data_IF_070643338724
#
_entry.id   IF_070643338724
#
_cell.length_a   1.000
_cell.length_b   1.000
_cell.length_c   1.000
_cell.angle_alpha   90.00
_cell.angle_beta   90.00
_cell.angle_gamma   90.00
#
_symmetry.space_group_name_H-M   'P 1'
#
loop_
_entity.id
_entity.type
_entity.pdbx_description
1 polymer ?
#
# COMPACT_ATOMS: atom_id res chain seq x y z
N UNK A 1 -8.54 -13.78 -12.83
CA UNK A 1 -7.90 -14.26 -11.90
C UNK A 1 -7.00 -13.48 -11.32
N UNK A 2 -7.20 -13.53 -9.91
CA UNK A 2 -6.91 -12.10 -9.14
C UNK A 2 -5.54 -12.28 -9.00
N UNK A 3 -4.67 -11.02 -8.98
CA UNK A 3 -3.44 -10.56 -9.61
C UNK A 3 -2.86 -11.06 -7.68
N UNK A 4 -1.38 -11.39 -8.11
CA UNK A 4 -0.76 -11.45 -6.41
C UNK A 4 0.28 -10.16 -6.62
N UNK A 5 0.87 -9.75 -5.74
CA UNK A 5 1.94 -8.44 -5.77
C UNK A 5 2.71 -8.85 -4.33
N UNK A 6 3.53 -8.35 -3.55
CA UNK A 6 4.15 -8.57 -2.44
C UNK A 6 4.46 -7.18 -2.04
N UNK A 7 3.87 -6.68 -0.63
CA UNK A 7 4.31 -5.69 0.12
C UNK A 7 5.31 -6.05 1.30
N UNK A 8 6.68 -4.75 0.64
CA UNK A 8 8.23 -5.35 1.38
C UNK A 8 8.30 -5.52 2.77
N UNK A 9 8.26 -5.91 3.74
CA UNK A 9 8.83 -5.43 5.18
C UNK A 9 9.74 -4.78 5.45
N UNK A 10 9.97 -3.57 4.74
CA UNK A 10 10.83 -2.66 4.62
C UNK A 10 11.55 -2.11 6.28
N UNK A 11 10.07 -2.33 7.03
CA UNK A 11 11.19 -1.95 8.47
C UNK A 11 11.50 -3.34 9.35
N UNK A 12 11.16 -4.11 8.51
CA UNK A 12 11.46 -5.71 9.78
C UNK A 12 12.84 -6.32 9.35
N UNK A 13 13.67 -5.77 8.24
CA UNK A 13 14.39 -6.68 7.44
C UNK A 13 15.68 -6.05 8.03
N UNK A 14 16.80 -6.96 7.92
CA UNK A 14 18.24 -6.29 8.51
C UNK A 14 19.11 -5.52 7.35
N UNK A 15 18.63 -5.86 6.51
CA UNK A 15 19.19 -5.20 5.34
C UNK A 15 18.49 -4.35 3.89
N UNK A 16 19.18 -4.08 3.15
CA UNK A 16 18.63 -3.71 1.67
C UNK A 16 18.91 -5.00 0.97
N UNK A 17 19.68 -5.89 1.16
CA UNK A 17 20.01 -6.89 0.53
C UNK A 17 18.88 -7.82 0.50
N UNK A 18 18.45 -8.12 1.60
CA UNK A 18 17.13 -9.08 1.96
C UNK A 18 16.20 -8.68 1.42
N UNK A 19 16.02 -7.08 1.13
CA UNK A 19 14.54 -6.67 0.35
C UNK A 19 14.46 -6.84 -1.21
N UNK A 20 16.00 -7.56 -1.63
CA UNK A 20 16.20 -7.63 -2.89
C UNK A 20 15.91 -8.76 -2.92
N UNK A 21 16.42 -9.28 -2.00
CA UNK A 21 16.18 -11.48 -2.21
C UNK A 21 14.60 -11.74 -2.10
N UNK A 22 13.91 -11.16 -1.22
CA UNK A 22 12.72 -11.14 -1.05
C UNK A 22 11.75 -10.92 -2.86
N UNK A 23 12.34 -9.40 -3.05
CA UNK A 23 12.00 -9.38 -4.11
C UNK A 23 12.33 -10.31 -5.63
N UNK A 24 13.18 -10.90 -5.45
CA UNK A 24 13.94 -11.77 -6.23
C UNK A 24 12.80 -12.84 -6.25
N UNK A 25 12.81 -13.48 -4.97
CA UNK A 25 12.03 -14.49 -4.75
C UNK A 25 10.76 -14.19 -5.12
N UNK A 26 10.01 -13.42 -4.97
CA UNK A 26 8.64 -13.22 -5.77
C UNK A 26 8.67 -13.09 -6.99
N UNK A 27 9.47 -12.47 -8.14
CA UNK A 27 9.75 -12.71 -9.09
C UNK A 27 10.06 -14.32 -9.54
N UNK A 28 10.75 -15.12 -9.24
CA UNK A 28 10.99 -16.55 -9.18
C UNK A 28 9.17 -17.35 -9.10
N UNK A 29 8.22 -16.90 -8.48
CA UNK A 29 7.34 -17.40 -7.81
C UNK A 29 5.88 -16.60 -8.68
N UNK A 30 6.34 -15.84 -9.58
CA UNK A 30 5.51 -15.33 -10.42
C UNK A 30 4.37 -14.17 -9.84
N UNK A 31 5.14 -13.57 -8.97
CA UNK A 31 4.19 -12.27 -7.96
C UNK A 31 4.94 -11.07 -9.33
N UNK A 32 3.35 -10.47 -9.03
CA UNK A 32 3.59 -9.17 -10.80
C UNK A 32 4.29 -7.91 -9.70
N UNK A 33 4.49 -7.60 -8.54
CA UNK A 33 5.27 -6.36 -8.85
C UNK A 33 5.34 -6.53 -6.96
N UNK A 34 6.76 -5.90 -6.42
CA UNK A 34 6.98 -5.30 -5.30
C UNK A 34 6.47 -4.13 -4.72
N UNK A 35 5.85 -3.91 -3.97
CA UNK A 35 5.37 -3.03 -3.25
C UNK A 35 5.91 -2.45 -1.96
N UNK A 36 6.91 -1.08 -2.25
CA UNK A 36 7.55 -0.91 -1.20
C UNK A 36 7.12 0.18 -0.15
N UNK A 37 7.15 0.54 1.05
CA UNK A 37 5.99 1.43 1.82
C UNK A 37 7.22 2.20 2.53
N UNK A 38 6.79 4.23 2.27
CA UNK A 38 7.63 4.91 3.06
C UNK A 38 7.08 4.84 4.52
N UNK A 39 7.78 5.14 5.07
CA UNK A 39 7.49 5.48 6.88
C UNK A 39 9.12 5.54 7.01
N UNK A 40 9.11 5.44 8.04
CA UNK A 40 10.76 6.14 9.14
C UNK A 40 11.33 5.04 9.34
N UNK A 41 11.23 4.14 7.80
CA UNK A 41 12.87 3.05 7.73
C UNK A 41 13.63 3.42 6.71
N UNK A 42 14.03 2.61 5.62
CA UNK A 42 14.64 3.07 4.41
C UNK A 42 13.89 3.89 3.54
N UNK A 43 14.52 4.76 2.94
CA UNK A 43 14.37 5.81 1.74
C UNK A 43 13.74 4.61 1.03
N UNK A 44 12.62 5.30 0.06
CA UNK A 44 11.36 4.17 -0.68
C UNK A 44 12.40 4.19 -2.34
N UNK A 45 12.95 5.34 -2.64
CA UNK A 45 13.91 5.61 -3.94
C UNK A 45 14.84 4.83 -4.18
N UNK A 46 15.48 4.42 -2.90
CA UNK A 46 16.88 3.88 -3.24
C UNK A 46 16.61 2.55 -2.59
N UNK A 47 15.88 2.22 -1.78
CA UNK A 47 15.42 0.09 -2.11
C UNK A 47 14.63 0.29 -3.58
N UNK A 48 13.30 1.39 -4.53
CA UNK A 48 13.59 0.88 -5.67
C UNK A 48 14.54 0.45 -6.23
N UNK A 49 15.28 1.11 -6.57
CA UNK A 49 16.34 1.61 -7.33
C UNK A 49 16.98 0.21 -7.35
N UNK A 50 17.45 -0.46 -6.05
CA UNK A 50 18.15 -1.64 -6.27
C UNK A 50 16.87 -2.80 -6.63
N UNK A 51 16.19 -2.51 -6.24
CA UNK A 51 15.52 -4.16 -6.32
C UNK A 51 14.93 -3.85 -8.11
N UNK A 52 14.96 -2.50 -8.97
CA UNK A 52 14.92 -2.75 -10.30
C UNK A 52 15.90 -3.10 -10.80
N UNK A 53 17.17 -2.35 -10.54
CA UNK A 53 18.43 -3.02 -10.72
C UNK A 53 18.87 -4.34 -11.26
N UNK A 54 18.10 -5.49 -10.19
CA UNK A 54 18.96 -6.60 -9.91
C UNK A 54 17.25 -7.50 -9.79
N UNK A 55 16.35 -7.24 -10.43
CA UNK A 55 15.15 -8.04 -11.19
C UNK A 55 15.37 -7.46 -12.28
N UNK A 56 14.38 -8.63 -13.42
CA UNK A 56 13.90 -8.22 -14.78
C UNK A 56 12.89 -8.07 -15.31
N UNK A 57 11.55 -8.51 -14.02
CA UNK A 57 10.33 -8.92 -14.53
C UNK A 57 9.20 -8.19 -14.21
N UNK A 58 9.52 -8.06 -12.56
CA UNK A 58 9.04 -7.97 -11.13
C UNK A 58 8.63 -6.56 -11.15
N UNK A 59 7.43 -6.04 -11.17
CA UNK A 59 7.06 -4.80 -11.28
C UNK A 59 7.57 -4.13 -10.14
N UNK A 60 7.72 -2.70 -9.71
CA UNK A 60 8.18 -1.76 -8.23
C UNK A 60 7.24 -0.71 -8.56
N UNK A 61 6.94 -0.18 -7.40
CA UNK A 61 6.42 0.67 -7.04
C UNK A 61 6.64 0.94 -5.54
N UNK A 62 5.83 2.15 -4.96
CA UNK A 62 6.11 2.75 -3.32
C UNK A 62 4.33 2.78 -3.38
N UNK A 63 4.23 2.25 -2.36
CA UNK A 63 2.67 1.76 -1.53
C UNK A 63 3.04 2.53 -0.21
N UNK A 64 2.82 3.49 -0.15
CA UNK A 64 2.81 4.78 -0.85
C UNK A 64 4.13 5.50 -0.72
N UNK A 65 4.72 6.73 -1.72
CA UNK A 65 5.34 7.47 -1.34
C UNK A 65 4.05 8.89 -0.92
N UNK A 66 4.25 9.39 0.17
CA UNK A 66 3.37 10.16 1.07
C UNK A 66 3.94 11.89 0.21
N UNK A 67 2.85 12.39 0.11
CA UNK A 67 2.39 13.91 -0.66
C UNK A 67 3.35 15.06 0.22
N UNK A 68 3.89 14.90 1.22
CA UNK A 68 3.97 15.86 2.00
C UNK A 68 6.17 15.85 2.37
N UNK A 69 6.69 15.00 1.68
CA UNK A 69 8.03 14.66 1.91
C UNK A 69 9.11 15.55 1.12
N UNK A 70 8.50 15.41 -0.43
CA UNK A 70 8.94 15.71 -1.51
C UNK A 70 8.19 16.92 -2.14
N UNK A 71 8.97 17.48 -2.92
CA UNK A 71 7.69 18.39 -4.11
C UNK A 71 7.43 17.37 -5.00
N UNK A 72 5.92 17.81 -5.36
CA UNK A 72 5.37 17.25 -6.70
C UNK A 72 5.88 16.98 -7.67
N UNK A 73 7.22 18.25 -8.31
CA UNK A 73 7.66 17.82 -9.16
C UNK A 73 8.64 17.40 -9.29
N UNK A 74 9.82 17.13 -7.97
CA UNK A 74 10.75 16.32 -7.25
C UNK A 74 9.82 15.10 -7.87
N UNK A 75 8.66 14.69 -6.84
CA UNK A 75 8.25 13.25 -7.15
C UNK A 75 7.91 12.72 -9.12
N UNK A 76 7.87 13.71 -9.37
CA UNK A 76 7.29 13.22 -11.11
C UNK A 76 8.82 12.97 -11.76
N UNK A 77 9.77 14.27 -11.16
CA UNK A 77 11.02 13.55 -11.81
C UNK A 77 12.29 12.31 -11.32
N UNK A 78 11.87 11.98 -9.63
CA UNK A 78 12.01 10.51 -9.36
C UNK A 78 11.12 9.86 -10.31
N UNK A 79 10.02 9.71 -10.42
CA UNK A 79 9.38 8.70 -11.00
C UNK A 79 9.56 8.16 -12.37
N UNK A 80 9.94 9.86 -13.02
CA UNK A 80 10.31 9.36 -14.77
C UNK A 80 11.74 8.42 -14.43
N UNK A 81 12.63 8.81 -13.15
CA UNK A 81 13.77 8.21 -13.44
C UNK A 81 14.05 6.72 -12.81
N UNK A 82 13.02 6.55 -12.00
CA UNK A 82 12.53 5.05 -11.81
C UNK A 82 11.90 4.26 -13.23
N UNK A 83 11.21 4.95 -13.58
CA UNK A 83 11.03 4.11 -15.09
C UNK A 83 11.81 4.14 -15.94
N UNK A 84 12.59 4.53 -16.35
CA UNK A 84 13.85 4.40 -16.86
C UNK A 84 14.61 3.29 -16.05
N UNK A 85 15.34 3.33 -15.01
CA UNK A 85 16.05 2.49 -14.23
C UNK A 85 14.98 0.85 -14.08
N UNK A 86 14.18 1.30 -13.97
CA UNK A 86 13.41 -0.22 -14.24
C UNK A 86 12.66 -0.54 -15.09
N UNK A 87 13.13 -0.55 -16.67
CA UNK A 87 12.68 -0.19 -18.11
C UNK A 87 11.03 -0.63 -18.00
N UNK A 88 10.66 0.68 -17.50
CA UNK A 88 8.90 0.50 -17.77
C UNK A 88 8.31 0.14 -16.67
N UNK A 89 8.80 -1.01 -16.08
CA UNK A 89 8.15 -1.66 -14.47
C UNK A 89 7.54 -0.35 -13.08
N UNK A 90 7.55 0.78 -13.55
CA UNK A 90 6.93 1.14 -12.42
C UNK A 90 5.73 1.51 -12.47
N UNK A 91 5.09 1.65 -11.17
CA UNK A 91 3.78 1.89 -10.32
C UNK A 91 3.95 2.12 -9.71
N UNK A 92 3.61 4.23 -10.20
CA UNK A 92 3.68 5.04 -9.09
C UNK A 92 2.52 4.90 -7.65
N UNK A 93 2.75 4.62 -6.35
CA UNK A 93 1.39 4.77 -5.06
C UNK A 93 1.80 5.77 -4.92
N UNK A 94 0.70 7.09 -3.91
CA UNK A 94 1.04 7.98 -3.68
C UNK A 94 -0.25 8.24 -2.51
N UNK A 95 -0.11 8.51 -1.38
CA UNK A 95 -0.96 8.87 -0.52
C UNK A 95 -0.74 9.91 0.43
N UNK A 96 -1.41 10.32 1.60
CA UNK A 96 -1.15 11.34 2.65
C UNK A 96 -0.52 10.89 3.81
N UNK A 97 -0.09 9.80 3.73
CA UNK A 97 0.37 8.69 4.97
C UNK A 97 -0.68 9.42 5.91
N UNK A 98 -0.38 9.59 7.57
CA UNK A 98 -1.06 10.11 8.75
C UNK A 98 -0.10 11.06 9.09
N UNK A 99 -1.28 11.48 10.07
CA UNK A 99 -0.46 13.10 10.47
C UNK A 99 0.49 12.51 12.02
N UNK A 100 0.77 11.58 12.51
CA UNK A 100 1.40 11.13 13.57
C UNK A 100 3.11 11.00 12.62
N UNK A 101 3.11 10.39 11.46
CA UNK A 101 4.64 10.69 10.57
C UNK A 101 5.03 11.59 9.61
N UNK A 102 3.67 12.18 9.66
CA UNK A 102 3.93 14.00 8.75
C UNK A 102 4.40 14.78 9.48
N UNK A 103 3.83 15.41 10.74
CA UNK A 103 3.83 16.07 11.83
C UNK A 103 4.80 15.58 12.32
N UNK A 104 5.47 14.42 13.05
CA UNK A 104 6.31 14.08 13.97
C UNK A 104 7.62 13.26 13.25
N UNK A 105 7.74 13.26 12.36
CA UNK A 105 8.77 12.75 11.33
C UNK A 105 9.32 13.56 10.38
N UNK A 106 8.85 14.24 9.86
CA UNK A 106 9.00 14.78 7.91
C UNK A 106 8.72 16.41 8.83
N UNK A 107 7.87 16.89 9.64
CA UNK A 107 8.07 18.16 10.54
C UNK A 107 7.17 19.11 9.59
N UNK A 108 6.11 18.80 9.21
CA UNK A 108 5.20 19.47 7.97
C UNK A 108 4.12 19.38 8.19
N UNK A 109 3.02 20.34 8.23
CA UNK A 109 1.58 20.28 8.38
C UNK A 109 0.41 19.64 7.86
N UNK A 110 0.03 18.68 8.52
CA UNK A 110 -0.86 17.65 7.56
C UNK A 110 -2.42 18.33 7.68
N UNK A 111 -2.28 19.40 6.58
CA UNK A 111 -3.08 19.85 6.02
C UNK A 111 -3.58 19.74 4.88
N UNK A 112 -5.34 19.67 4.43
CA UNK A 112 -5.80 19.52 2.95
C UNK A 112 -5.71 18.17 2.65
N UNK A 113 -5.36 17.20 3.02
CA UNK A 113 -4.65 15.65 2.46
C UNK A 113 -5.09 15.58 1.29
N UNK A 114 -6.84 15.13 0.76
CA UNK A 114 -7.29 14.95 -0.32
C UNK A 114 -7.02 16.33 -1.48
N UNK A 115 -6.67 17.45 -1.13
CA UNK A 115 -6.52 17.93 -2.28
C UNK A 115 -5.05 17.94 -2.55
N UNK A 116 -4.03 18.19 -1.45
CA UNK A 116 -2.78 18.28 -1.90
C UNK A 116 -2.44 16.07 -2.77
N UNK A 117 -2.75 15.53 -2.37
CA UNK A 117 -3.10 14.12 -3.48
C UNK A 117 -3.09 14.26 -4.16
N UNK A 118 -4.52 15.06 -4.70
CA UNK A 118 -4.94 15.70 -5.90
C UNK A 118 -4.24 16.41 -7.10
N UNK A 119 -3.71 16.92 -6.44
CA UNK A 119 -2.76 18.30 -7.10
C UNK A 119 -1.64 17.71 -7.08
N UNK A 120 -0.82 16.83 -6.37
CA UNK A 120 0.32 15.65 -6.60
C UNK A 120 -0.01 15.08 -8.03
N UNK A 121 -0.97 14.27 -7.88
CA UNK A 121 -1.57 13.63 -8.93
C UNK A 121 -1.31 14.09 -10.38
N UNK A 122 -1.62 15.30 -10.27
CA UNK A 122 -1.99 15.36 -11.57
C UNK A 122 -0.62 16.75 -11.62
N UNK A 123 -0.03 17.18 -10.97
CA UNK A 123 1.54 17.83 -11.31
C UNK A 123 2.83 16.58 -11.86
N UNK A 124 2.30 15.26 -10.97
CA UNK A 124 3.31 14.12 -11.01
C UNK A 124 3.52 14.00 -12.88
N UNK A 125 1.66 13.72 -13.41
CA UNK A 125 1.22 13.68 -14.44
C UNK A 125 1.51 14.64 -15.63
N UNK A 126 1.92 15.33 -15.50
CA UNK A 126 2.42 16.93 -16.18
C UNK A 126 3.50 17.20 -15.91
N UNK A 127 4.62 16.46 -15.43
CA UNK A 127 6.00 16.57 -15.14
C UNK A 127 6.36 15.21 -15.86
N UNK A 128 5.66 14.13 -15.92
CA UNK A 128 6.59 12.68 -16.81
C UNK A 128 5.42 13.00 -17.93
N UNK A 129 5.09 13.68 -18.11
CA UNK A 129 4.26 13.73 -19.94
C UNK A 129 5.78 14.46 -20.71
N UNK A 130 6.49 15.01 -20.48
CA UNK A 130 7.54 15.81 -20.72
C UNK A 130 7.04 17.26 -21.53
N UNK A 131 6.00 17.76 -21.37
CA UNK A 131 5.49 19.06 -21.50
C UNK A 131 6.41 20.49 -20.70
N UNK A 132 6.09 21.39 -21.03
CA UNK A 132 6.46 22.49 -19.94
C UNK A 132 5.17 22.62 -18.66
N UNK A 133 5.31 22.51 -17.78
CA UNK A 133 4.69 22.43 -16.39
C UNK A 133 3.99 24.22 -16.04
N UNK A 134 3.31 24.23 -16.06
CA UNK A 134 2.08 25.51 -15.62
C UNK A 134 1.24 24.89 -15.21
N UNK A 135 1.22 25.02 -13.64
CA UNK A 135 0.16 24.45 -12.65
C UNK A 135 -0.35 25.58 -12.17
N UNK A 136 -1.49 25.61 -11.63
CA UNK A 136 -2.17 27.03 -10.85
C UNK A 136 -2.90 26.46 -9.86
N UNK A 137 -2.68 25.36 -8.98
CA UNK A 137 -3.76 25.04 -7.99
C UNK A 137 -3.68 25.61 -6.35
N UNK A 138 -4.42 25.17 -5.46
CA UNK A 138 -4.87 25.77 -4.36
C UNK A 138 -3.50 25.38 -3.13
N UNK A 139 -2.61 24.73 -3.58
CA UNK A 139 -2.02 24.28 -2.40
C UNK A 139 -0.14 24.64 -3.27
N UNK A 140 -0.53 24.16 -4.87
CA UNK A 140 1.18 24.24 -5.64
C UNK A 140 0.92 25.42 -6.83
N UNK A 141 1.59 26.08 -6.95
CA UNK A 141 1.65 27.20 -8.50
C UNK A 141 3.14 26.88 -8.64
N UNK A 142 3.21 26.23 -9.77
CA UNK A 142 4.47 25.84 -10.20
C UNK A 142 4.99 26.56 -12.47
N UNK A 143 6.02 26.86 -12.69
CA UNK A 143 5.61 27.33 -14.32
C UNK A 143 7.19 27.50 -14.61
N UNK A 144 6.93 27.00 -16.11
CA UNK A 144 8.13 27.77 -17.12
C UNK A 144 9.27 26.30 -16.93
N UNK A 145 9.12 25.34 -16.24
CA UNK A 145 10.08 24.00 -16.31
C UNK A 145 9.17 22.49 -16.81
N UNK A 146 10.35 22.12 -17.86
CA UNK A 146 10.44 20.58 -18.03
C UNK A 146 11.14 19.44 -17.67
N UNK A 147 11.10 18.85 -17.62
CA UNK A 147 11.95 17.48 -17.55
C UNK A 147 13.16 17.84 -18.61
N UNK A 148 14.48 17.78 -18.01
CA UNK A 148 15.71 17.40 -18.82
C UNK A 148 16.37 16.65 -19.50
N UNK A 149 15.64 15.37 -19.31
CA UNK A 149 15.97 14.10 -19.48
C UNK A 149 14.56 14.07 -20.58
N UNK A 150 14.72 12.45 -21.55
CA UNK A 150 13.34 11.93 -22.40
C UNK A 150 12.52 11.48 -21.56
N UNK A 151 11.11 12.24 -21.70
CA UNK A 151 10.07 11.53 -20.69
C UNK A 151 9.66 10.40 -21.03
N UNK A 152 9.25 9.13 -20.45
CA UNK A 152 8.75 8.11 -20.13
C UNK A 152 8.02 7.76 -21.40
N UNK A 153 8.09 6.41 -22.40
CA UNK A 153 7.75 6.27 -23.17
C UNK A 153 6.15 6.00 -23.17
N UNK A 154 5.77 5.61 -22.28
CA UNK A 154 4.69 5.35 -21.98
C UNK A 154 4.02 5.81 -20.45
N UNK A 155 3.03 6.30 -20.08
CA UNK A 155 2.34 7.49 -18.88
C UNK A 155 2.66 6.23 -17.88
N UNK A 156 3.45 6.38 -17.06
CA UNK A 156 3.47 6.19 -15.75
C UNK A 156 1.94 5.59 -14.63
N UNK A 157 1.25 4.87 -14.17
CA UNK A 157 0.31 4.66 -13.80
C UNK A 157 0.22 5.49 -12.22
N UNK A 158 -0.09 6.21 -11.79
CA UNK A 158 -0.33 6.88 -10.36
C UNK A 158 -1.91 6.07 -9.71
N UNK A 159 -1.24 5.21 -8.74
CA UNK A 159 -2.12 4.98 -7.57
C UNK A 159 -2.51 5.89 -6.66
N UNK A 160 -3.39 6.07 -5.74
CA UNK A 160 -3.97 6.64 -4.68
C UNK A 160 -4.28 5.40 -3.47
N UNK A 161 -3.33 6.22 -2.43
CA UNK A 161 -4.27 5.02 -1.47
C UNK A 161 -5.21 5.70 -0.36
N UNK A 162 -6.27 5.43 0.46
CA UNK A 162 -7.02 5.99 1.22
C UNK A 162 -8.14 4.71 1.59
N UNK A 163 -8.69 5.26 2.84
CA UNK A 163 -9.62 4.04 3.44
C UNK A 163 -11.10 5.30 3.88
N UNK A 164 -11.17 6.17 4.06
CA UNK A 164 -12.05 7.12 3.83
C UNK A 164 -13.11 7.34 2.50
N UNK A 165 -14.40 7.45 2.30
CA UNK A 165 -14.80 7.85 1.63
C UNK A 165 -14.57 8.69 0.47
N UNK A 166 -14.30 9.87 0.52
CA UNK A 166 -13.59 10.64 -0.24
C UNK A 166 -12.32 10.24 -0.46
N UNK A 167 -11.62 9.82 0.19
CA UNK A 167 -9.87 9.27 -0.70
C UNK A 167 -10.36 7.98 -1.54
N UNK A 168 -11.30 7.29 -1.28
CA UNK A 168 -11.63 6.48 -2.32
C UNK A 168 -12.39 7.37 -3.62
N UNK A 169 -13.64 7.89 -3.71
CA UNK A 169 -13.90 8.34 -4.31
C UNK A 169 -12.97 9.18 -4.86
N UNK A 170 -11.74 9.96 -4.89
CA UNK A 170 -10.79 11.15 -5.29
C UNK A 170 -10.18 10.14 -5.98
N UNK A 171 -9.58 8.47 -5.60
CA UNK A 171 -8.99 7.75 -6.26
C UNK A 171 -9.51 7.23 -7.23
N UNK A 172 -11.16 6.96 -7.55
CA UNK A 172 -12.02 6.23 -8.53
C UNK A 172 -11.68 7.72 -9.86
N UNK A 173 -12.01 8.63 -9.48
CA UNK A 173 -12.30 10.04 -10.35
C UNK A 173 -11.31 10.41 -10.87
N UNK A 174 -9.78 10.16 -10.50
CA UNK A 174 -8.65 10.79 -10.82
C UNK A 174 -7.50 9.88 -11.11
N UNK A 175 -7.53 8.65 -10.28
CA UNK A 175 -5.91 7.71 -9.92
C UNK A 175 -6.41 6.56 -11.31
N UNK A 176 -5.20 6.05 -11.50
CA UNK A 176 -5.02 4.38 -12.26
C UNK A 176 -5.29 3.45 -11.20
N UNK A 177 -5.71 3.95 -10.23
CA UNK A 177 -5.79 2.84 -9.29
C UNK A 177 -5.58 3.25 -7.91
N UNK A 178 -6.42 1.80 -6.92
CA UNK A 178 -6.84 2.60 -5.34
C UNK A 178 -5.73 1.32 -4.76
N UNK A 179 -5.23 1.69 -3.55
CA UNK A 179 -4.62 0.78 -2.81
C UNK A 179 -5.58 1.14 -1.64
N UNK A 180 -5.90 0.10 -1.26
CA UNK A 180 -6.42 -0.53 -0.18
C UNK A 180 -5.97 -1.39 1.16
N UNK A 181 -6.33 -1.38 2.18
CA UNK A 181 -5.37 -1.71 3.72
C UNK A 181 -6.33 -1.94 4.63
N UNK A 182 -6.96 -2.74 5.39
CA UNK A 182 -7.47 -2.89 6.66
C UNK A 182 -8.67 -3.18 6.32
N UNK A 183 -8.96 -3.53 5.36
CA UNK A 183 -10.90 -3.67 5.20
C UNK A 183 -10.78 -5.41 5.12
N UNK A 184 -11.92 -5.69 6.14
CA UNK A 184 -12.75 -7.27 5.74
C UNK A 184 -13.65 -7.10 4.65
N UNK A 185 -13.61 -8.22 4.39
CA UNK A 185 -14.36 -8.24 2.69
C UNK A 185 -15.57 -7.82 2.61
N UNK A 186 -16.82 -7.48 3.84
CA UNK A 186 -17.93 -6.32 3.47
C UNK A 186 -17.64 -5.03 3.72
N UNK A 187 -16.49 -4.59 4.24
CA UNK A 187 -16.12 -3.22 4.57
C UNK A 187 -15.58 -3.06 3.12
N UNK A 188 -14.24 -3.97 2.15
CA UNK A 188 -14.24 -3.72 1.06
C UNK A 188 -15.03 -3.39 0.34
N UNK A 189 -16.15 -4.47 -0.16
CA UNK A 189 -17.67 -3.99 -0.71
C UNK A 189 -18.12 -2.77 -0.67
N UNK A 190 -18.35 -2.53 0.73
CA UNK A 190 -18.64 -0.91 0.79
C UNK A 190 -17.86 0.46 -0.13
N UNK A 191 -16.80 0.07 0.32
CA UNK A 191 -15.36 0.91 -0.10
C UNK A 191 -15.69 0.92 -1.76
N UNK A 192 -15.97 -0.04 -2.41
CA UNK A 192 -15.85 -0.37 -3.73
C UNK A 192 -17.71 0.57 -4.14
N UNK A 193 -18.17 0.88 -3.46
CA UNK A 193 -19.15 1.73 -3.88
C UNK A 193 -18.70 2.91 -3.91
N UNK A 194 -18.06 3.50 -3.16
CA UNK A 194 -17.71 4.68 -2.95
C UNK A 194 -16.38 5.22 -4.24
N UNK A 195 -16.14 4.14 -4.76
CA UNK A 195 -14.88 4.30 -6.10
C UNK A 195 -15.75 4.13 -7.40
N UNK A 196 -16.53 3.57 -7.39
CA UNK A 196 -17.35 3.54 -8.38
C UNK A 196 -18.64 4.66 -8.58
N UNK A 197 -18.91 5.85 -7.48
CA UNK A 197 -19.61 6.87 -7.99
C UNK A 197 -18.29 8.00 -7.72
N UNK A 198 -16.66 7.87 -7.55
CA UNK A 198 -15.81 8.64 -8.33
C UNK A 198 -15.39 8.23 -9.56
N UNK A 199 -15.54 6.92 -10.61
CA UNK A 199 -15.77 6.88 -11.71
C UNK A 199 -16.41 7.32 -12.17
N UNK A 200 -17.53 7.67 -11.47
CA UNK A 200 -19.13 7.89 -12.74
C UNK A 200 -18.72 9.30 -12.82
N UNK A 201 -17.82 9.96 -11.56
CA UNK A 201 -17.58 11.56 -11.45
C UNK A 201 -16.78 11.98 -12.33
N UNK A 202 -16.02 10.73 -12.42
CA UNK A 202 -14.88 11.07 -13.51
C UNK A 202 -14.90 11.31 -15.10
N UNK A 203 -16.19 10.58 -15.71
CA UNK A 203 -16.65 10.09 -16.99
C UNK A 203 -15.59 9.19 -16.88
N UNK A 204 -15.60 8.08 -16.37
CA UNK A 204 -14.43 6.88 -16.66
C UNK A 204 -14.73 5.38 -16.65
N UNK A 205 -14.62 4.67 -17.10
CA UNK A 205 -14.60 3.33 -17.15
C UNK A 205 -14.21 2.47 -16.02
N UNK A 206 -14.75 1.04 -15.34
CA UNK A 206 -14.09 0.34 -14.40
C UNK A 206 -12.84 0.18 -14.44
N UNK A 207 -12.24 -0.48 -15.73
CA UNK A 207 -11.30 -0.72 -16.22
C UNK A 207 -10.20 0.03 -16.01
N UNK A 208 -10.26 1.37 -15.72
CA UNK A 208 -9.60 2.22 -16.12
C UNK A 208 -9.19 2.75 -14.19
N UNK A 209 -9.39 1.69 -13.53
CA UNK A 209 -9.30 2.42 -12.23
C UNK A 209 -8.56 0.70 -11.24
N UNK A 210 -7.52 0.22 -11.11
CA UNK A 210 -6.89 -0.61 -11.25
C UNK A 210 -7.07 -1.23 -8.98
N UNK A 211 -7.72 -1.93 -8.64
CA UNK A 211 -8.00 -2.14 -7.54
C UNK A 211 -6.47 -3.05 -6.68
N UNK A 212 -5.96 -2.49 -5.42
CA UNK A 212 -5.02 -3.45 -4.85
C UNK A 212 -5.36 -3.67 -3.20
N UNK A 213 -6.02 -4.69 -2.57
CA UNK A 213 -5.91 -4.89 -1.40
C UNK A 213 -5.31 -5.58 -0.65
N UNK A 214 -4.49 -5.10 -0.01
CA UNK A 214 -2.94 -4.85 0.75
C UNK A 214 -3.67 -6.11 2.12
N UNK A 215 -3.21 -7.30 2.08
CA UNK A 215 -3.43 -8.38 3.09
C UNK A 215 -2.02 -8.36 4.19
N UNK A 216 -2.20 -8.62 5.62
CA UNK A 216 -1.43 -9.21 6.24
C UNK A 216 -1.33 -10.51 6.56
N UNK A 217 -0.32 -11.31 5.94
CA UNK A 217 -0.04 -12.74 5.64
C UNK A 217 1.00 -13.46 6.20
N UNK A 218 0.69 -14.33 6.82
CA UNK A 218 1.37 -15.60 7.17
C UNK A 218 1.26 -16.89 7.49
N UNK A 219 1.50 -17.88 6.68
CA UNK A 219 1.24 -19.03 6.27
C UNK A 219 2.81 -20.13 6.78
N UNK A 220 3.12 -20.61 7.77
CA UNK A 220 3.86 -21.74 8.09
C UNK A 220 2.79 -22.60 8.73
N UNK A 221 3.76 -23.86 8.97
CA UNK A 221 3.38 -25.51 9.84
C UNK A 221 3.21 -24.61 11.07
N UNK A 222 3.85 -23.87 11.90
CA UNK A 222 3.33 -23.43 13.13
C UNK A 222 2.41 -22.53 12.57
N UNK A 223 0.86 -23.11 12.77
CA UNK A 223 0.06 -21.79 12.17
C UNK A 223 -0.21 -21.39 13.50
N UNK A 224 0.01 -21.65 14.95
CA UNK A 224 -0.28 -20.68 15.87
C UNK A 224 1.04 -19.50 15.75
N UNK A 225 1.54 -19.78 15.54
CA UNK A 225 3.05 -18.76 15.52
C UNK A 225 2.55 -18.03 14.49
N UNK A 226 1.95 -18.21 13.43
CA UNK A 226 1.76 -17.75 11.91
C UNK A 226 0.31 -16.44 12.48
N UNK A 227 -0.65 -17.28 13.09
CA UNK A 227 -1.78 -16.32 14.35
C UNK A 227 -1.19 -15.48 14.72
N UNK A 228 -0.43 -15.40 15.73
CA UNK A 228 -0.09 -14.70 16.93
C UNK A 228 0.86 -12.98 16.26
N UNK A 229 1.72 -13.57 15.09
CA UNK A 229 2.47 -12.60 14.17
C UNK A 229 1.72 -11.80 13.77
N UNK A 230 0.46 -12.13 13.01
CA UNK A 230 -0.55 -11.79 12.19
C UNK A 230 -1.23 -10.52 12.48
N UNK A 231 -1.73 -11.18 14.61
CA UNK A 231 -2.29 -10.50 15.69
C UNK A 231 -1.52 -9.55 16.31
N UNK A 232 -0.17 -9.47 16.43
CA UNK A 232 0.38 -8.90 16.79
C UNK A 232 0.96 -7.33 15.66
N UNK A 233 1.09 -8.03 14.72
CA UNK A 233 0.76 -7.17 13.42
C UNK A 233 -0.49 -6.05 13.48
N UNK A 234 -1.55 -6.48 13.77
CA UNK A 234 -2.68 -5.53 13.53
C UNK A 234 -2.84 -4.78 14.99
N UNK A 235 -2.46 -5.11 16.18
CA UNK A 235 -2.96 -4.58 17.47
C UNK A 235 -1.49 -3.45 17.16
N UNK A 236 -0.38 -3.42 16.05
CA UNK A 236 0.20 -2.37 16.26
C UNK A 236 -0.21 -1.50 15.35
N UNK A 237 -0.71 -1.54 13.95
CA UNK A 237 -1.64 -0.87 13.62
C UNK A 237 -2.71 0.20 14.08
N UNK A 238 -3.39 -1.00 14.75
CA UNK A 238 -4.60 -0.42 15.09
C UNK A 238 -4.43 0.65 16.31
N UNK A 239 -3.33 0.08 17.14
CA UNK A 239 -2.57 1.20 18.34
C UNK A 239 -1.91 2.45 18.30
N UNK A 240 -0.92 2.47 17.46
CA UNK A 240 0.11 2.91 17.09
C UNK A 240 0.16 3.72 15.36
N UNK A 241 -0.13 3.27 14.88
CA UNK A 241 -0.16 4.05 13.51
C UNK A 241 -1.13 5.15 13.06
N UNK A 242 -1.49 6.12 14.11
CA UNK A 242 -2.74 6.87 14.20
C UNK A 242 -4.39 6.51 14.33
N UNK A 243 -5.29 7.61 14.02
CA UNK A 243 -6.16 7.35 14.05
C UNK A 243 -7.41 6.58 13.17
N UNK A 244 -6.30 7.00 11.80
CA UNK A 244 -7.08 6.02 10.91
C UNK A 244 -7.48 5.22 10.34
N UNK A 245 -6.59 4.03 10.75
CA UNK A 245 -6.92 2.40 11.14
C UNK A 245 -8.17 2.07 11.94
N UNK A 246 -8.27 2.95 13.03
CA UNK A 246 -9.24 2.51 14.07
C UNK A 246 -10.70 3.16 13.41
N UNK A 247 -10.54 4.28 12.97
CA UNK A 247 -11.82 4.94 12.55
C UNK A 247 -11.89 3.79 11.45
N UNK A 248 -11.38 3.28 10.42
CA UNK A 248 -11.62 2.59 9.40
C UNK A 248 -12.30 1.33 9.86
N UNK A 249 -11.56 0.69 11.10
CA UNK A 249 -12.36 -0.68 11.79
C UNK A 249 -13.68 0.00 12.49
N UNK A 250 -14.13 0.98 13.36
CA UNK A 250 -15.17 1.52 13.37
C UNK A 250 -16.06 1.59 12.51
N UNK A 251 -15.94 2.15 11.54
CA UNK A 251 -17.02 2.39 10.07
C UNK A 251 -17.11 1.03 9.36
N UNK A 252 -16.62 -0.33 10.37
CA UNK A 252 -16.67 -1.70 9.51
C UNK A 252 -17.34 -2.51 10.63
N UNK A 253 -17.85 -1.37 11.70
CA UNK A 253 -18.23 -2.32 12.83
C UNK A 253 -17.64 -2.71 14.20
N UNK A 254 -16.29 -2.15 14.06
CA UNK A 254 -15.43 -2.93 15.16
C UNK A 254 -14.70 -1.78 15.67
N UNK A 255 -16.10 -0.54 16.52
CA UNK A 255 -15.15 0.64 17.47
C UNK A 255 -15.61 0.47 18.38
N UNK A 256 -15.84 -0.68 19.08
CA UNK A 256 -15.65 -0.92 20.56
C UNK A 256 -14.14 -1.89 20.88
N UNK A 257 -14.10 -2.66 19.90
CA UNK A 257 -12.82 -3.36 19.96
C UNK A 257 -11.36 -2.49 19.74
N UNK A 258 -11.74 -1.94 18.26
CA UNK A 258 -10.49 -0.34 17.92
C UNK A 258 -10.33 -0.42 18.95
N UNK A 259 -11.34 1.01 19.57
CA UNK A 259 -10.63 1.25 20.85
C UNK A 259 -10.36 1.10 22.10
N UNK A 260 -10.57 -0.08 22.47
CA UNK A 260 -10.23 -1.01 22.99
C UNK A 260 -8.99 -1.61 23.00
N UNK A 261 -8.21 -2.23 22.19
CA UNK A 261 -6.84 -2.31 21.37
C UNK A 261 -6.10 -0.73 21.41
N UNK A 262 -6.61 -0.16 21.07
CA UNK A 262 -5.79 1.34 20.79
C UNK A 262 -5.57 1.92 22.72
N UNK A 263 -6.53 1.79 23.58
CA UNK A 263 -6.77 1.82 24.90
C UNK A 263 -5.35 1.38 25.15
N UNK A 264 -5.32 -0.07 25.43
CA UNK A 264 -4.25 -1.32 25.63
C UNK A 264 -2.94 -0.87 25.16
N UNK A 265 -2.81 -0.27 24.23
CA UNK A 265 -1.27 -0.44 23.40
C UNK A 265 -0.99 0.61 24.15
N UNK A 266 -1.96 2.30 24.02
CA UNK A 266 -1.55 3.35 24.54
C UNK A 266 -0.74 3.51 26.02
N UNK A 267 -1.64 2.29 26.78
CA UNK A 267 -1.16 2.14 28.36
C UNK A 267 0.28 1.44 28.00
N UNK A 268 0.73 0.59 27.27
CA UNK A 268 1.87 -0.36 27.13
C UNK A 268 1.45 -1.67 27.23
N UNK A 269 0.51 -1.89 27.50
CA UNK A 269 -0.37 -3.31 27.92
C UNK A 269 -0.24 -3.97 25.68
N UNK A 270 0.49 -4.24 25.50
CA UNK A 270 0.65 -4.86 24.00
C UNK A 270 0.34 -6.77 24.27
N UNK A 271 0.20 -6.74 25.07
CA UNK A 271 0.08 -8.28 25.12
C UNK A 271 -1.63 -8.39 25.49
N UNK A 272 -2.17 -7.01 26.30
CA UNK A 272 -3.81 -7.30 26.35
C UNK A 272 -4.19 -6.75 24.86
N UNK A 273 -3.19 -5.88 24.23
CA UNK A 273 -3.85 -5.43 23.03
C UNK A 273 -4.46 -6.58 22.43
N UNK A 274 -2.88 -7.26 21.74
CA UNK A 274 -3.05 -8.40 21.24
C UNK A 274 -4.31 -9.69 21.32
N UNK A 275 -4.77 -9.44 22.76
CA UNK A 275 -5.77 -10.87 23.38
C UNK A 275 -6.91 -9.66 23.17
N UNK A 276 -7.08 -8.96 22.67
CA UNK A 276 -8.17 -7.68 22.38
C UNK A 276 -9.07 -8.10 20.84
N UNK A 277 -8.19 -8.86 19.93
CA UNK A 277 -8.24 -8.90 18.78
C UNK A 277 -9.35 -10.02 18.65
N UNK A 278 -10.54 -9.90 18.30
CA UNK A 278 -11.47 -11.78 17.97
C UNK A 278 -10.55 -12.66 16.79
N UNK A 279 -10.84 -13.52 17.00
CA UNK A 279 -10.42 -15.06 15.72
C UNK A 279 -10.88 -14.30 14.85
N UNK A 280 -12.32 -13.99 14.54
CA UNK A 280 -12.92 -13.62 13.38
C UNK A 280 -12.65 -12.55 12.82
N UNK A 281 -12.29 -11.54 13.66
CA UNK A 281 -12.01 -9.68 12.42
C UNK A 281 -10.48 -10.19 12.34
N UNK A 282 -9.59 -11.16 13.14
CA UNK A 282 -8.23 -11.50 12.56
C UNK A 282 -8.53 -12.33 11.37
N UNK A 283 -9.45 -13.08 11.39
CA UNK A 283 -9.35 -14.25 9.49
C UNK A 283 -10.05 -13.24 8.88
N UNK A 284 -11.19 -11.95 8.98
CA UNK A 284 -12.03 -10.76 8.45
C UNK A 284 -10.35 -9.50 7.22
N UNK A 285 -9.20 -9.55 8.52
CA UNK A 285 -8.36 -8.64 7.95
C UNK A 285 -6.94 -9.32 7.08
N UNK A 286 -6.65 -10.43 7.76
CA UNK A 286 -5.36 -11.00 7.29
C UNK A 286 -5.91 -12.54 6.81
N UNK A 287 -4.97 -12.94 6.33
CA UNK A 287 -4.43 -14.62 6.06
C UNK A 287 -3.70 -15.12 6.81
N UNK A 288 -3.70 -15.55 7.82
CA UNK A 288 -3.01 -16.31 9.13
C UNK A 288 -2.88 -17.90 9.48
N UNK A 289 -1.97 -18.66 9.46
CA UNK A 289 -2.47 -20.21 9.83
C UNK A 289 -1.23 -21.15 9.19
N UNK A 290 -1.78 -22.20 9.29
CA UNK A 290 -0.69 -23.34 8.38
C UNK A 290 -1.10 -23.50 6.96
N UNK A 291 -0.02 -23.76 5.79
CA UNK A 291 -0.36 -23.39 4.82
C UNK A 291 -1.87 -23.92 4.07
N UNK A 292 -2.62 -24.72 4.63
CA UNK A 292 -3.51 -24.93 4.13
C UNK A 292 -4.41 -24.28 3.95
N UNK A 293 -4.74 -23.79 5.34
CA UNK A 293 -5.93 -22.69 6.10
C UNK A 293 -5.33 -21.40 5.31
N UNK A 294 -4.30 -20.87 5.51
CA UNK A 294 -3.83 -19.73 4.63
C UNK A 294 -4.04 -19.58 3.38
N UNK A 295 -4.62 -20.58 2.29
CA UNK A 295 -4.43 -20.93 0.97
C UNK A 295 -6.39 -20.60 0.87
N UNK A 296 -6.74 -21.10 1.74
CA UNK A 296 -8.42 -21.27 1.90
C UNK A 296 -8.96 -20.07 2.20
N UNK A 297 -8.37 -19.19 3.37
CA UNK A 297 -8.58 -17.95 3.41
C UNK A 297 -8.33 -16.62 2.47
N UNK A 298 -7.09 -16.96 1.57
CA UNK A 298 -6.71 -16.12 0.68
C UNK A 298 -7.69 -15.88 -0.40
N UNK A 299 -8.33 -17.26 -0.75
CA UNK A 299 -9.28 -17.34 -1.40
C UNK A 299 -10.90 -16.48 -0.87
N UNK A 300 -11.43 -16.69 0.05
CA UNK A 300 -12.03 -14.96 0.59
C UNK A 300 -11.62 -13.91 -0.31
N UNK A 301 -10.57 -13.36 -0.37
CA UNK A 301 -10.20 -11.97 -0.40
C UNK A 301 -10.50 -12.29 -2.23
N UNK A 302 -9.53 -12.94 -2.76
CA UNK A 302 -9.80 -13.27 -4.18
C UNK A 302 -10.87 -13.50 -4.79
N UNK A 303 -11.84 -13.90 -4.18
CA UNK A 303 -13.32 -13.83 -4.80
C UNK A 303 -14.66 -12.59 -3.89
N UNK A 304 -13.60 -11.45 -3.78
CA UNK A 304 -14.36 -10.23 -3.56
C UNK A 304 -14.44 -9.65 -5.18
N UNK A 305 -15.63 -9.51 -5.89
CA UNK A 305 -15.82 -8.73 -6.96
C UNK A 305 -15.27 -7.45 -6.91
N UNK A 306 -14.55 -6.67 -7.56
CA UNK A 306 -13.80 -5.38 -8.09
C UNK A 306 -13.14 -5.58 -7.34
N UNK A 307 -11.86 -6.41 -6.70
CA UNK A 307 -10.85 -6.07 -6.53
C UNK A 307 -10.04 -7.03 -7.53
N UNK A 308 -8.89 -6.34 -7.87
CA UNK A 308 -7.99 -6.61 -9.21
C UNK A 308 -6.74 -7.03 -8.91
N UNK A 309 -6.26 -7.10 -7.50
CA UNK A 309 -4.87 -7.63 -7.11
C UNK A 309 -4.72 -7.32 -5.50
N UNK A 310 -4.08 -8.95 -4.70
CA UNK A 310 -3.89 -8.86 -3.68
C UNK A 310 -1.81 -8.66 -3.16
N UNK A 311 -2.19 -7.48 -2.24
CA UNK A 311 -0.51 -7.26 -1.70
C UNK A 311 -0.84 -8.30 -0.73
N UNK A 312 0.42 -9.30 -0.73
CA UNK A 312 0.97 -10.06 0.35
C UNK A 312 2.04 -9.43 1.30
N UNK A 313 1.33 -9.10 2.39
CA UNK A 313 2.18 -8.38 3.12
C UNK A 313 2.61 -8.94 4.30
N UNK A 314 3.92 -8.79 5.26
CA UNK A 314 4.22 -9.29 6.15
C UNK A 314 4.32 -8.72 7.44
N UNK A 315 3.70 -9.58 8.50
CA UNK A 315 3.90 -9.05 10.05
C UNK A 315 4.78 -8.27 10.49
N UNK A 316 4.77 -7.69 10.85
CA UNK A 316 6.34 -7.04 11.75
C UNK A 316 6.48 -8.33 12.93
N UNK A 317 8.34 -8.96 13.00
CA UNK A 317 8.49 -9.70 13.85
C UNK A 317 8.26 -10.97 12.86
N UNK A 318 7.61 -10.95 11.72
CA UNK A 318 8.53 -12.58 10.77
C UNK A 318 9.62 -12.57 10.82
N UNK A 319 10.50 -13.73 10.70
CA UNK A 319 11.54 -13.72 9.80
C UNK A 319 12.03 -13.68 8.54
N UNK A 320 13.00 -13.95 7.64
CA UNK A 320 13.50 -13.81 6.57
C UNK A 320 12.85 -15.49 6.14
N UNK A 321 13.06 -16.09 6.68
CA UNK A 321 12.56 -17.61 6.52
C UNK A 321 11.30 -17.66 6.31
N UNK A 322 10.30 -16.86 7.51
CA UNK A 322 8.70 -16.84 7.54
C UNK A 322 8.06 -16.45 6.73
N UNK A 323 8.72 -15.37 6.08
CA UNK A 323 8.09 -14.57 4.64
C UNK A 323 8.76 -15.70 3.40
N UNK A 324 9.78 -16.04 3.30
CA UNK A 324 9.91 -16.40 2.30
C UNK A 324 8.43 -18.21 1.91
N UNK A 325 8.95 -18.48 3.32
CA UNK A 325 7.51 -19.78 3.79
C UNK A 325 6.43 -19.07 2.92
N UNK A 326 6.15 -17.93 3.16
CA UNK A 326 4.51 -17.38 3.43
C UNK A 326 4.73 -17.18 1.83
N UNK A 327 5.54 -16.52 1.23
CA UNK A 327 5.40 -16.15 -0.56
C UNK A 327 5.61 -17.83 -1.48
N UNK A 328 6.49 -18.69 -0.86
CA UNK A 328 6.14 -20.22 -1.91
C UNK A 328 4.83 -20.95 -1.44
N UNK A 329 3.96 -20.40 0.37
CA UNK A 329 2.82 -20.76 0.54
C UNK A 329 1.52 -20.49 -0.58
N UNK A 330 1.65 -19.03 -0.76
CA UNK A 330 1.14 -18.04 -1.90
C UNK A 330 0.57 -17.58 -3.06
N UNK A 331 2.09 -18.07 -4.02
CA UNK A 331 2.61 -18.03 -4.73
C UNK A 331 1.11 -18.04 -5.54
N UNK A 332 1.09 -17.47 -6.82
CA UNK A 332 0.45 -17.33 -8.22
C UNK A 332 0.04 -18.87 -8.89
N UNK A 333 -0.90 -19.16 -8.86
CA UNK A 333 -0.73 -21.02 -9.74
C UNK A 333 -0.85 -21.43 -8.48
N UNK A 334 -0.56 -21.74 -7.88
CA UNK A 334 -1.10 -22.83 -6.30
C UNK A 334 -1.74 -23.32 -5.78
#
# INVERSE_FOLDING_TARGET
MTRKTLHLPVAAQPSIQSLVDIAKRGEERGYERAWVPETWGRDVVTVLTRIATETDEIGIGPSIANVYSRSPALLGQTAATLQEVSDGRLRLGIGPSGPAVIEGWHGADFDRPLRRTREYLEIVRAVTSGETLYYDGDIFSLAGFRLRCDPPETSIPVDVAGMGPKSVELAGRFADGWHAIVFTPEGMRERLEDLERGIDLGDRERDDVRVTLSLTTCALEDGERARDLARQHLAFYVGAMGTYYRESLARQGYEEEANDIAAAWSSGDHERACSLIPEDLLDDLGVAGTPDRARAELEKFEAIDGVDSLAIGFPRGATTEEIEATIDVLAPGR
#
